data_IF_418950518050
#
_entry.id   IF_418950518050
#
_cell.length_a   1.000
_cell.length_b   1.000
_cell.length_c   1.000
_cell.angle_alpha   90.00
_cell.angle_beta   90.00
_cell.angle_gamma   90.00
#
_symmetry.space_group_name_H-M   'P 1'
#
loop_
_entity.id
_entity.type
_entity.pdbx_description
1 polymer ?
#
# COMPACT_ATOMS: atom_id res chain seq x y z
N UNK A 1 -17.75 12.38 -1.10
CA UNK A 1 -18.39 11.26 0.15
C UNK A 1 -18.76 11.21 1.62
N UNK A 2 -19.47 11.26 1.82
CA UNK A 2 -20.47 11.27 3.61
C UNK A 2 -19.98 9.72 4.34
N UNK A 3 -19.09 9.44 5.35
CA UNK A 3 -19.02 8.06 5.39
C UNK A 3 -19.67 7.71 7.28
N UNK A 4 -20.57 7.14 6.82
CA UNK A 4 -21.43 6.41 7.82
C UNK A 4 -20.38 5.22 8.87
N UNK A 5 -20.11 6.20 10.04
CA UNK A 5 -19.36 5.03 10.96
C UNK A 5 -19.45 3.88 10.93
N UNK A 6 -20.80 3.24 10.94
CA UNK A 6 -21.05 1.98 11.02
C UNK A 6 -20.17 1.51 9.80
N UNK A 7 -20.78 2.03 8.61
CA UNK A 7 -19.95 1.35 6.83
C UNK A 7 -18.14 1.61 6.95
N UNK A 8 -17.80 2.54 7.85
CA UNK A 8 -16.33 2.43 8.20
C UNK A 8 -15.77 1.58 8.97
N UNK A 9 -16.42 0.92 10.23
CA UNK A 9 -16.63 -0.23 10.93
C UNK A 9 -16.08 -1.23 9.87
N UNK A 10 -17.43 -1.95 9.03
CA UNK A 10 -17.92 -2.82 8.18
C UNK A 10 -16.40 -2.50 7.44
N UNK A 11 -16.18 -1.63 6.89
CA UNK A 11 -14.99 -1.39 6.12
C UNK A 11 -13.43 -2.15 6.73
N UNK A 12 -12.80 -1.35 7.42
CA UNK A 12 -12.14 -1.53 8.80
C UNK A 12 -11.95 -3.17 8.48
N UNK A 13 -12.79 -3.98 9.04
CA UNK A 13 -12.89 -5.10 9.62
C UNK A 13 -13.26 -6.14 8.30
N UNK A 14 -13.66 -5.68 7.27
CA UNK A 14 -13.34 -6.39 6.08
C UNK A 14 -11.78 -6.54 5.58
N UNK A 15 -11.23 -5.38 5.51
CA UNK A 15 -9.64 -5.26 4.97
C UNK A 15 -8.97 -5.47 6.09
N UNK A 16 -8.91 -5.33 7.72
CA UNK A 16 -8.17 -6.58 8.23
C UNK A 16 -7.89 -7.88 8.26
N UNK A 17 -9.27 -8.57 7.91
CA UNK A 17 -9.79 -9.79 7.60
C UNK A 17 -8.78 -10.32 6.27
N UNK A 18 -9.05 -9.08 5.51
CA UNK A 18 -8.74 -9.64 4.05
C UNK A 18 -6.77 -9.36 3.98
N UNK A 19 -6.53 -9.16 4.47
CA UNK A 19 -4.93 -8.44 4.29
C UNK A 19 -4.10 -7.53 5.58
N UNK A 20 -4.97 -7.49 6.60
CA UNK A 20 -3.85 -7.89 7.74
C UNK A 20 -4.07 -5.86 8.38
N UNK A 21 -4.29 -5.25 7.08
CA UNK A 21 -4.37 -3.74 7.18
C UNK A 21 -5.49 -3.30 8.29
N UNK A 22 -4.69 -2.45 9.37
CA UNK A 22 -5.52 -1.83 10.51
C UNK A 22 -5.62 -0.38 10.61
N UNK A 23 -6.86 0.19 10.19
CA UNK A 23 -7.35 1.22 10.21
C UNK A 23 -7.68 2.01 11.49
N UNK A 24 -6.58 3.17 12.11
CA UNK A 24 -7.55 4.24 13.01
C UNK A 24 -8.63 4.94 12.72
N UNK A 25 -9.08 5.03 13.56
CA UNK A 25 -10.20 5.92 13.78
C UNK A 25 -10.02 7.34 13.25
N UNK A 26 -8.91 7.62 12.64
CA UNK A 26 -8.67 9.25 12.64
C UNK A 26 -8.45 9.05 11.12
N UNK A 27 -8.64 7.32 10.13
CA UNK A 27 -8.00 7.37 8.80
C UNK A 27 -8.96 7.68 7.76
N UNK A 28 -10.09 8.10 8.17
CA UNK A 28 -11.54 7.81 7.61
C UNK A 28 -11.15 8.80 6.13
N UNK A 29 -10.58 9.55 6.08
CA UNK A 29 -9.99 10.76 4.89
C UNK A 29 -9.09 9.51 3.96
N UNK A 30 -8.35 8.92 4.12
CA UNK A 30 -7.78 8.00 3.33
C UNK A 30 -8.62 6.81 2.92
N UNK A 31 -9.73 6.45 3.34
CA UNK A 31 -10.50 5.29 2.71
C UNK A 31 -11.08 6.47 1.62
N UNK A 32 -11.62 7.64 2.12
CA UNK A 32 -12.41 8.32 1.10
C UNK A 32 -11.65 8.81 -0.09
N UNK A 33 -10.38 9.28 -0.02
CA UNK A 33 -9.48 10.03 -1.05
C UNK A 33 -9.13 8.48 -1.96
N UNK A 34 -8.76 7.15 -1.40
CA UNK A 34 -8.11 6.29 -2.30
C UNK A 34 -9.66 5.31 -3.02
N UNK A 35 -10.34 5.53 -2.67
CA UNK A 35 -11.78 4.89 -3.02
C UNK A 35 -12.88 5.29 -3.56
N UNK A 36 -12.69 6.87 -3.47
CA UNK A 36 -13.81 7.88 -4.09
C UNK A 36 -14.06 7.35 -5.83
N UNK A 37 -12.78 7.22 -6.42
CA UNK A 37 -12.55 7.18 -7.92
C UNK A 37 -13.55 5.68 -8.09
N UNK A 38 -12.40 5.09 -7.16
CA UNK A 38 -13.48 3.24 -7.29
C UNK A 38 -14.74 2.92 -7.27
N UNK A 39 -15.67 3.98 -6.10
CA UNK A 39 -16.83 4.10 -6.31
C UNK A 39 -17.81 4.79 -7.21
N UNK A 40 -17.04 5.48 -7.72
CA UNK A 40 -17.17 6.42 -9.05
C UNK A 40 -17.50 5.66 -10.11
N UNK A 41 -16.94 4.67 -10.85
CA UNK A 41 -16.22 3.46 -11.79
C UNK A 41 -17.47 2.39 -11.44
N UNK A 42 -17.67 2.11 -10.20
CA UNK A 42 -18.19 1.05 -10.25
C UNK A 42 -20.36 1.27 -9.76
N UNK A 43 -20.13 2.41 -9.84
CA UNK A 43 -21.50 2.99 -9.09
C UNK A 43 -22.39 2.77 -7.66
N UNK A 44 -20.95 2.76 -7.08
CA UNK A 44 -21.72 2.47 -5.66
C UNK A 44 -21.45 3.71 -4.71
N UNK A 45 -22.98 3.57 -4.34
CA UNK A 45 -23.21 4.93 -3.10
C UNK A 45 -22.57 5.00 -1.71
N UNK A 46 -21.92 4.18 -1.30
CA UNK A 46 -21.49 3.86 0.42
C UNK A 46 -20.67 2.70 0.32
N UNK A 47 -19.48 2.91 1.30
CA UNK A 47 -18.50 1.57 1.97
C UNK A 47 -19.47 0.66 2.18
N UNK A 48 -20.95 0.25 2.78
CA UNK A 48 -21.50 -0.80 3.28
C UNK A 48 -22.02 -1.34 2.06
N UNK A 49 -22.43 -0.65 0.69
CA UNK A 49 -22.84 -1.58 -0.61
C UNK A 49 -21.02 -2.28 -1.02
N UNK A 50 -20.24 -1.38 -1.19
CA UNK A 50 -19.23 -1.81 -1.54
C UNK A 50 -18.68 -2.98 -0.57
N UNK A 51 -18.83 -3.04 1.00
CA UNK A 51 -18.38 -4.43 1.98
C UNK A 51 -19.60 -5.70 1.01
N UNK A 52 -20.81 -5.20 0.82
CA UNK A 52 -21.42 -6.45 0.56
C UNK A 52 -21.71 -6.74 -1.02
N UNK A 53 -21.11 -6.37 -2.02
CA UNK A 53 -20.97 -6.60 -3.41
C UNK A 53 -19.26 -7.37 -3.16
N UNK A 54 -18.71 -7.10 -2.09
CA UNK A 54 -17.60 -8.05 -2.22
C UNK A 54 -17.75 -9.20 -1.27
N UNK A 55 -18.29 -9.31 -0.61
CA UNK A 55 -19.01 -10.58 -0.23
C UNK A 55 -19.55 -11.21 -0.92
N UNK A 56 -20.91 -10.83 -1.51
CA UNK A 56 -21.29 -11.14 -2.89
C UNK A 56 -20.72 -12.19 -3.85
N UNK A 57 -19.24 -11.95 -4.06
CA UNK A 57 -19.02 -12.03 -4.99
C UNK A 57 -17.13 -11.99 -4.79
N UNK A 58 -16.95 -13.34 -3.56
CA UNK A 58 -15.50 -12.73 -3.39
C UNK A 58 -14.05 -13.16 -4.43
N UNK A 59 -14.96 -13.83 -5.15
CA UNK A 59 -13.76 -14.44 -6.44
C UNK A 59 -13.73 -12.87 -7.35
N UNK A 60 -14.28 -12.07 -7.31
CA UNK A 60 -14.02 -10.51 -7.86
C UNK A 60 -13.69 -9.83 -7.73
N UNK A 61 -13.50 -9.51 -9.31
CA UNK A 61 -12.01 -8.22 -8.99
C UNK A 61 -11.84 -7.05 -8.44
N UNK A 62 -13.33 -7.16 -7.79
CA UNK A 62 -13.51 -5.80 -7.04
C UNK A 62 -13.04 -5.74 -5.71
N UNK A 63 -13.03 -7.22 -5.32
CA UNK A 63 -12.16 -7.35 -3.73
C UNK A 63 -10.81 -6.79 -4.01
N UNK A 64 -10.00 -7.59 -5.01
CA UNK A 64 -8.54 -7.18 -5.42
C UNK A 64 -8.61 -5.53 -5.65
N UNK A 65 -8.94 -5.07 -6.20
CA UNK A 65 -9.34 -3.58 -6.81
C UNK A 65 -9.27 -2.99 -5.32
N UNK A 66 -10.35 -3.11 -4.37
CA UNK A 66 -10.07 -2.56 -3.18
C UNK A 66 -8.82 -2.26 -2.55
N UNK A 67 -8.53 -3.98 -2.16
CA UNK A 67 -7.06 -3.85 -1.29
C UNK A 67 -5.59 -3.01 -2.29
N UNK A 68 -6.19 -3.18 -3.52
CA UNK A 68 -5.03 -2.62 -4.16
C UNK A 68 -5.07 -0.98 -4.11
N UNK A 69 -6.25 -0.30 -3.92
CA UNK A 69 -6.52 1.25 -3.58
C UNK A 69 -5.88 0.81 -2.43
N UNK A 70 -6.09 0.43 -1.37
CA UNK A 70 -6.12 0.69 0.37
C UNK A 70 -4.20 0.55 0.46
N UNK A 71 -3.50 -0.05 -0.18
CA UNK A 71 -2.44 -0.34 -0.39
C UNK A 71 -1.28 0.68 -0.62
N UNK A 72 0.01 1.21 -0.44
CA UNK A 72 0.73 2.20 -0.59
C UNK A 72 1.29 1.35 -1.82
N UNK A 73 1.40 1.81 -3.20
CA UNK A 73 1.75 1.01 -4.69
C UNK A 73 3.18 1.80 -5.24
N UNK A 74 3.22 2.91 -4.23
CA UNK A 74 4.64 3.78 -4.44
C UNK A 74 5.91 3.23 -4.43
N UNK A 75 6.29 3.09 -6.12
CA UNK A 75 7.82 3.08 -5.96
C UNK A 75 8.57 3.63 -7.02
N UNK A 76 9.59 4.83 -6.44
CA UNK A 76 10.16 5.35 -7.35
C UNK A 76 11.76 5.25 -7.29
N UNK A 77 12.66 5.43 -8.47
CA UNK A 77 14.19 5.18 -8.24
C UNK A 77 14.29 6.00 -7.40
N UNK A 78 15.19 5.29 -6.34
CA UNK A 78 16.20 6.12 -5.48
C UNK A 78 15.17 6.51 -4.69
N UNK A 79 14.30 6.11 -4.17
CA UNK A 79 12.82 6.72 -3.37
C UNK A 79 13.54 7.27 -2.15
N UNK A 80 14.45 6.28 -1.41
CA UNK A 80 15.16 6.82 0.14
C UNK A 80 16.44 6.70 -0.10
N UNK A 81 17.23 8.33 -0.63
CA UNK A 81 18.39 8.61 -0.70
C UNK A 81 19.52 8.21 0.08
N UNK A 82 19.07 7.92 1.20
CA UNK A 82 19.59 7.99 2.29
C UNK A 82 20.62 6.57 2.01
N UNK A 83 20.01 5.43 1.80
CA UNK A 83 20.63 4.31 1.70
C UNK A 83 21.79 4.12 0.38
N UNK A 84 21.14 5.20 -0.65
CA UNK A 84 22.71 5.69 -1.85
C UNK A 84 23.77 6.31 -1.36
N UNK A 85 23.34 7.49 -0.66
CA UNK A 85 24.34 8.23 -0.65
C UNK A 85 25.16 7.48 0.82
N UNK A 86 24.87 6.41 1.26
CA UNK A 86 25.58 5.73 2.88
C UNK A 86 26.70 4.91 1.52
N UNK A 87 25.93 4.16 0.62
CA UNK A 87 26.59 3.35 -0.76
C UNK A 87 27.78 4.11 -1.15
N UNK A 88 27.38 5.18 -1.58
CA UNK A 88 28.32 5.51 -2.28
C UNK A 88 29.54 6.82 -1.75
N UNK A 89 29.46 6.82 -0.29
CA UNK A 89 30.42 7.86 0.50
C UNK A 89 30.88 6.62 1.55
N UNK A 90 30.57 5.96 2.01
CA UNK A 90 31.09 5.07 2.82
C UNK A 90 31.45 3.33 2.82
N UNK A 91 30.26 2.50 1.93
CA UNK A 91 30.59 1.47 1.90
C UNK A 91 30.84 0.96 0.84
N UNK A 92 31.16 1.52 -0.11
CA UNK A 92 31.71 1.16 -1.58
C UNK A 92 33.39 1.29 -1.41
N UNK A 93 33.63 2.66 -1.04
CA UNK A 93 34.98 3.05 -0.60
C UNK A 93 35.85 2.37 0.40
N UNK A 94 35.11 1.98 1.51
CA UNK A 94 35.84 1.06 2.56
C UNK A 94 36.06 -0.63 2.37
N UNK A 95 34.78 -0.87 1.12
CA UNK A 95 35.10 -2.23 0.20
C UNK A 95 36.58 -2.13 -0.46
N UNK A 96 36.57 -1.07 -1.17
CA UNK A 96 37.93 -1.04 -1.89
C UNK A 96 39.22 -1.03 -1.27
N UNK A 97 38.77 -0.27 0.33
CA UNK A 97 39.91 -0.21 0.98
C UNK A 97 40.75 -1.41 1.51
N UNK A 98 39.30 -2.14 1.98
CA UNK A 98 39.74 -3.26 2.57
C UNK A 98 40.14 -4.39 1.93
N UNK A 99 39.47 -4.38 0.40
CA UNK A 99 39.87 -5.90 0.10
C UNK A 99 39.99 -5.34 -1.86
N UNK A 100 41.18 -4.40 -2.09
CA UNK A 100 41.41 -4.44 -3.14
C UNK A 100 42.07 -5.18 -4.35
N UNK A 101 41.68 -4.97 -5.60
CA UNK A 101 41.56 -5.91 -6.51
C UNK A 101 40.03 -7.14 -6.90
N UNK A 102 39.26 -6.77 -5.09
CA UNK A 102 38.46 -8.01 -5.26
C UNK A 102 36.68 -7.29 -6.43
N UNK A 103 36.06 -8.19 -6.41
CA UNK A 103 35.09 -7.74 -7.19
C UNK A 103 34.07 -7.14 -6.09
N UNK A 104 33.02 -6.00 -6.65
CA UNK A 104 32.28 -5.66 -5.78
C UNK A 104 30.75 -7.22 -5.85
N UNK A 105 30.08 -7.48 -5.11
CA UNK A 105 28.75 -8.12 -5.17
C UNK A 105 28.07 -7.20 -4.27
N UNK A 106 26.32 -6.92 -5.19
CA UNK A 106 25.50 -5.88 -4.03
C UNK A 106 24.04 -7.07 -4.72
N UNK A 107 23.38 -7.16 -3.81
CA UNK A 107 22.15 -7.79 -4.11
C UNK A 107 21.15 -6.96 -3.77
N UNK A 108 20.56 -6.75 -4.50
CA UNK A 108 18.94 -5.52 -4.20
C UNK A 108 18.10 -6.76 -4.25
N UNK A 109 17.14 -6.69 -2.71
CA UNK A 109 16.11 -8.07 -2.71
C UNK A 109 15.24 -6.99 -2.41
N UNK A 110 14.40 -6.38 -3.81
CA UNK A 110 12.80 -5.62 -3.67
C UNK A 110 11.78 -5.84 -4.35
#
# INVERSE_FOLDING_TARGET
>A
MTLANQDFQLFRDFLEKACGIVLGDNKQYLVSSRLNRLLEQEGIANLGELVKRIQAQPRGGLRESVIDAMTTNETLWFRDVYPFEVLKTRLIPEFIKQSPGQRLRIWSAA
#
